data_IF_173070468132
#
_entry.id   IF_173070468132
#
_cell.length_a   1.000
_cell.length_b   1.000
_cell.length_c   1.000
_cell.angle_alpha   90.00
_cell.angle_beta   90.00
_cell.angle_gamma   90.00
#
_symmetry.space_group_name_H-M   'P 1'
#
loop_
_entity.id
_entity.type
_entity.pdbx_description
1 polymer ?
#
# COMPACT_ATOMS: atom_id res chain seq x y z
N UNK A 1 2.56 -40.72 -23.31
CA UNK A 1 0.80 -40.85 -23.14
C UNK A 1 0.53 -39.16 -23.42
N UNK A 2 0.35 -38.63 -24.48
CA UNK A 2 -1.11 -38.24 -24.88
C UNK A 2 -1.67 -36.88 -23.84
N UNK A 3 -1.56 -36.15 -24.55
CA UNK A 3 -2.32 -35.81 -25.81
C UNK A 3 -2.23 -33.83 -26.14
N UNK A 4 -1.79 -33.93 -26.98
CA UNK A 4 -2.06 -32.93 -28.41
C UNK A 4 -2.89 -33.65 -29.11
N UNK A 5 -3.63 -32.88 -29.76
CA UNK A 5 -5.10 -33.27 -30.35
C UNK A 5 -6.29 -32.42 -29.94
N UNK A 6 -6.64 -30.67 -30.00
CA UNK A 6 -7.26 -30.39 -30.38
C UNK A 6 -6.87 -28.91 -30.91
N UNK A 7 -5.99 -28.43 -31.96
CA UNK A 7 -6.65 -27.45 -32.84
C UNK A 7 -7.08 -27.78 -34.64
N UNK A 8 -8.18 -28.09 -34.59
CA UNK A 8 -8.58 -28.00 -35.82
C UNK A 8 -7.26 -27.48 -37.10
N UNK A 9 -7.52 -27.98 -37.89
CA UNK A 9 -8.11 -28.77 -38.80
C UNK A 9 -8.59 -27.86 -39.84
N UNK A 10 -8.18 -28.19 -41.46
CA UNK A 10 -8.93 -27.80 -42.67
C UNK A 10 -7.79 -27.36 -43.59
N UNK A 11 -6.96 -28.05 -44.26
CA UNK A 11 -7.76 -28.55 -45.60
C UNK A 11 -7.41 -27.04 -46.61
N UNK A 12 -5.96 -27.12 -47.39
CA UNK A 12 -5.94 -27.58 -48.42
C UNK A 12 -6.67 -26.01 -49.94
N UNK A 13 -5.35 -25.73 -50.43
CA UNK A 13 -5.39 -25.55 -51.41
C UNK A 13 -5.69 -24.35 -52.29
N UNK A 14 -4.92 -23.89 -53.44
CA UNK A 14 -5.24 -22.66 -54.39
C UNK A 14 -5.60 -21.13 -53.44
N UNK A 15 -4.31 -20.35 -53.69
CA UNK A 15 -4.46 -18.74 -53.37
C UNK A 15 -3.43 -18.07 -53.84
N UNK A 16 -1.88 -19.33 -54.04
CA UNK A 16 -1.12 -18.86 -53.34
C UNK A 16 0.13 -18.14 -53.82
N UNK A 17 -0.33 -16.81 -55.26
CA UNK A 17 0.92 -15.90 -55.93
C UNK A 17 -0.04 -14.67 -56.13
N UNK A 18 -1.06 -14.31 -55.77
CA UNK A 18 -1.76 -13.04 -55.51
C UNK A 18 -1.67 -12.68 -54.41
N UNK A 19 -1.76 -13.66 -53.17
CA UNK A 19 -2.02 -12.90 -51.54
C UNK A 19 -0.77 -12.70 -50.94
N UNK A 20 0.27 -13.53 -51.60
CA UNK A 20 2.16 -13.01 -51.25
C UNK A 20 2.17 -11.61 -51.55
N UNK A 21 1.87 -11.08 -52.82
CA UNK A 21 2.29 -10.35 -53.49
C UNK A 21 1.84 -9.48 -52.65
N UNK A 22 0.55 -9.14 -52.87
CA UNK A 22 -0.21 -8.01 -52.04
C UNK A 22 0.26 -7.97 -50.19
N UNK A 23 0.57 -9.21 -49.54
CA UNK A 23 1.27 -9.53 -48.55
C UNK A 23 2.73 -8.33 -48.17
N UNK A 24 3.30 -8.72 -49.54
CA UNK A 24 4.63 -8.20 -49.69
C UNK A 24 4.63 -6.72 -50.04
N UNK A 25 3.69 -5.97 -50.85
CA UNK A 25 3.36 -4.52 -50.77
C UNK A 25 2.76 -3.91 -49.66
N UNK A 26 2.30 -4.52 -49.13
CA UNK A 26 1.46 -4.07 -47.93
C UNK A 26 2.62 -3.91 -46.49
N UNK A 27 3.46 -4.76 -46.16
CA UNK A 27 4.34 -4.68 -45.45
C UNK A 27 5.12 -3.74 -45.42
N UNK A 28 5.92 -3.57 -47.08
CA UNK A 28 6.53 -2.28 -47.66
C UNK A 28 5.90 -1.18 -47.35
N UNK A 29 4.71 -0.82 -47.71
CA UNK A 29 4.07 0.20 -47.27
C UNK A 29 4.00 0.80 -45.86
N UNK A 30 3.85 -0.04 -45.12
CA UNK A 30 3.69 -0.27 -43.75
C UNK A 30 5.40 -0.23 -42.80
N UNK A 31 6.72 -0.74 -43.76
CA UNK A 31 7.95 -0.67 -43.45
C UNK A 31 8.03 1.21 -44.28
N UNK A 32 7.61 1.47 -45.11
CA UNK A 32 8.06 3.13 -45.02
C UNK A 32 7.15 4.40 -44.63
N UNK A 33 6.22 4.10 -44.07
CA UNK A 33 5.15 4.97 -43.27
C UNK A 33 6.03 4.68 -42.18
N UNK A 34 6.39 4.07 -41.24
CA UNK A 34 7.14 3.86 -40.07
C UNK A 34 8.24 4.93 -39.96
N UNK A 35 8.82 4.38 -41.10
CA UNK A 35 10.50 5.28 -41.07
C UNK A 35 9.84 6.73 -41.88
N UNK A 36 9.12 7.29 -42.30
CA UNK A 36 8.98 8.54 -42.21
C UNK A 36 8.29 9.58 -41.77
N UNK A 37 7.58 8.58 -40.61
CA UNK A 37 7.05 9.20 -39.18
C UNK A 37 8.16 9.39 -38.28
N UNK A 38 9.31 8.13 -37.91
CA UNK A 38 10.21 8.64 -37.38
C UNK A 38 11.16 9.50 -37.74
N UNK A 39 11.62 9.78 -38.86
CA UNK A 39 12.41 10.95 -39.45
C UNK A 39 11.44 12.75 -39.30
N UNK A 40 9.94 12.21 -39.28
CA UNK A 40 9.53 13.99 -38.41
C UNK A 40 10.00 13.49 -37.43
N UNK A 41 9.67 12.96 -36.36
CA UNK A 41 9.55 12.84 -35.33
C UNK A 41 10.86 13.37 -34.19
N UNK A 42 12.19 13.46 -35.17
CA UNK A 42 13.31 13.72 -34.63
C UNK A 42 13.50 15.19 -34.66
N UNK A 43 13.24 15.98 -35.58
CA UNK A 43 13.35 17.32 -36.04
C UNK A 43 12.28 18.60 -34.80
N UNK A 44 11.62 17.81 -34.23
CA UNK A 44 10.73 19.06 -33.05
C UNK A 44 11.76 19.02 -31.68
N UNK A 45 12.74 18.08 -31.30
CA UNK A 45 13.62 18.19 -30.39
C UNK A 45 14.46 19.21 -29.98
N UNK A 46 14.42 20.47 -30.90
CA UNK A 46 15.36 21.06 -30.43
C UNK A 46 14.50 22.57 -29.99
N UNK A 47 13.51 22.35 -29.53
CA UNK A 47 12.86 23.87 -28.74
C UNK A 47 14.13 23.55 -27.64
N UNK A 48 14.63 25.17 -27.22
CA UNK A 48 15.35 25.47 -26.29
C UNK A 48 14.79 24.84 -24.71
N UNK A 49 15.65 24.61 -24.18
CA UNK A 49 15.18 24.89 -22.58
C UNK A 49 16.68 25.36 -21.89
N UNK A 50 16.22 27.13 -21.62
CA UNK A 50 16.38 27.99 -21.07
C UNK A 50 16.62 27.18 -19.35
N UNK A 51 17.48 26.70 -19.11
CA UNK A 51 17.59 26.43 -17.79
C UNK A 51 18.02 27.92 -16.45
N UNK A 52 16.43 28.24 -16.30
CA UNK A 52 16.44 29.51 -15.21
C UNK A 52 17.28 28.47 -14.04
N UNK A 53 18.65 28.86 -13.92
CA UNK A 53 19.41 28.38 -12.50
C UNK A 53 18.95 29.16 -11.21
N UNK A 54 17.70 28.91 -11.16
CA UNK A 54 17.40 29.52 -9.62
C UNK A 54 18.32 29.03 -8.50
N UNK A 55 19.13 30.07 -8.37
CA UNK A 55 19.69 29.75 -7.09
C UNK A 55 18.40 29.10 -5.56
N UNK A 56 18.83 28.35 -5.61
CA UNK A 56 18.11 27.81 -4.22
C UNK A 56 18.86 28.00 -3.33
N UNK A 57 18.46 29.31 -2.22
CA UNK A 57 19.41 29.19 -0.82
C UNK A 57 19.80 27.57 -0.32
N UNK A 58 20.76 27.06 0.12
CA UNK A 58 20.65 25.91 0.72
C UNK A 58 20.11 25.26 2.11
N UNK A 59 19.20 26.66 2.62
CA UNK A 59 18.73 26.52 4.23
C UNK A 59 16.83 26.68 3.38
N UNK A 60 16.71 27.15 2.71
CA UNK A 60 15.22 27.32 2.70
C UNK A 60 14.36 26.24 1.94
N UNK A 61 15.15 25.19 1.35
CA UNK A 61 14.34 24.13 0.64
C UNK A 61 14.32 23.16 1.75
N UNK A 62 15.52 22.54 2.66
CA UNK A 62 15.28 22.15 3.74
C UNK A 62 14.49 22.61 4.86
N UNK A 63 14.45 23.38 5.73
CA UNK A 63 13.82 24.63 6.72
C UNK A 63 12.02 24.07 6.16
N UNK A 64 11.54 24.28 4.49
CA UNK A 64 10.31 24.02 3.83
C UNK A 64 9.90 22.71 3.90
N UNK A 65 10.74 21.92 3.63
CA UNK A 65 10.57 20.02 3.89
C UNK A 65 10.43 19.58 5.06
N UNK A 66 11.34 20.44 6.10
CA UNK A 66 11.21 19.76 8.04
C UNK A 66 9.52 20.40 8.35
N UNK A 67 9.35 21.87 8.01
CA UNK A 67 7.99 22.02 8.57
C UNK A 67 6.67 21.27 7.49
N UNK A 68 6.79 20.96 6.40
CA UNK A 68 5.45 20.32 5.63
C UNK A 68 5.75 18.93 6.33
N UNK A 69 6.81 18.02 6.94
CA UNK A 69 6.87 16.47 7.15
C UNK A 69 6.65 16.92 8.74
N UNK A 70 6.53 17.75 9.63
CA UNK A 70 5.49 18.08 10.63
C UNK A 70 4.46 18.49 10.54
N UNK A 71 4.28 19.09 9.79
CA UNK A 71 2.81 19.16 9.16
C UNK A 71 1.62 17.88 9.47
N UNK A 72 2.52 16.94 7.93
CA UNK A 72 1.82 15.55 7.62
C UNK A 72 1.57 14.37 8.73
N UNK A 73 3.21 14.74 9.86
CA UNK A 73 3.13 13.92 11.00
C UNK A 73 1.79 14.38 12.02
N UNK A 74 2.10 15.44 12.35
CA UNK A 74 0.59 16.38 13.00
C UNK A 74 -0.64 15.84 13.03
N UNK A 75 -1.24 15.99 11.60
CA UNK A 75 -2.34 15.37 10.99
C UNK A 75 -2.11 13.66 11.26
N UNK A 76 -1.36 13.40 10.94
CA UNK A 76 -1.24 11.71 11.22
C UNK A 76 -1.36 11.51 12.40
N UNK A 77 -1.13 11.98 13.74
CA UNK A 77 -0.93 11.82 14.63
C UNK A 77 -2.12 11.85 15.42
N UNK A 78 -3.00 12.53 14.75
CA UNK A 78 -5.09 12.28 15.03
C UNK A 78 -5.58 11.22 14.84
N UNK A 79 -4.67 10.34 14.18
CA UNK A 79 -5.45 8.90 14.09
C UNK A 79 -4.57 8.15 15.35
N UNK A 80 -3.08 7.99 15.25
CA UNK A 80 -2.83 7.32 16.19
C UNK A 80 -3.26 7.47 17.69
N UNK A 81 -3.59 8.88 17.66
CA UNK A 81 -4.22 9.24 19.31
C UNK A 81 -5.59 8.84 18.99
N UNK A 82 -6.62 8.55 17.87
CA UNK A 82 -8.05 8.31 18.20
C UNK A 82 -8.28 7.07 19.16
N UNK A 83 -9.05 7.12 19.83
CA UNK A 83 -9.60 5.87 20.37
C UNK A 83 -9.70 4.03 19.70
N UNK A 84 -10.14 4.49 18.43
CA UNK A 84 -10.05 3.19 17.39
C UNK A 84 -8.77 2.52 17.46
N UNK A 85 -7.20 3.25 17.10
CA UNK A 85 -5.95 3.15 17.26
C UNK A 85 -5.85 2.62 18.79
N UNK A 86 -5.76 3.56 19.80
CA UNK A 86 -5.75 3.53 21.02
C UNK A 86 -6.30 2.10 22.01
N UNK A 87 -7.79 1.91 21.54
CA UNK A 87 -8.28 0.67 21.84
C UNK A 87 -7.35 -0.79 21.79
N UNK A 88 -6.71 -0.36 20.45
CA UNK A 88 -5.60 -1.56 20.42
C UNK A 88 -4.05 -1.55 21.06
N UNK A 89 -3.70 -0.38 21.09
CA UNK A 89 -2.70 -0.05 21.64
C UNK A 89 -2.50 0.53 23.28
N UNK A 90 -2.99 -0.15 23.91
CA UNK A 90 -2.84 0.15 25.50
C UNK A 90 -1.69 0.60 25.91
N UNK A 91 -1.50 0.93 27.10
CA UNK A 91 -0.45 0.95 27.80
C UNK A 91 -0.33 0.12 28.53
N UNK A 92 -0.95 -0.69 28.97
CA UNK A 92 -1.14 -2.01 30.02
C UNK A 92 -1.08 -3.37 29.09
N UNK A 93 -1.84 -4.67 29.62
CA UNK A 93 -2.38 -5.69 29.09
C UNK A 93 -3.63 -5.90 29.15
N UNK A 94 -4.44 -4.65 28.90
CA UNK A 94 -5.88 -5.07 28.32
C UNK A 94 -6.24 -4.13 27.16
N UNK A 95 -6.54 -4.65 26.40
CA UNK A 95 -7.52 -3.63 25.63
C UNK A 95 -8.33 -2.65 26.11
N UNK A 96 -8.55 -1.38 25.85
CA UNK A 96 -9.91 -0.73 25.66
C UNK A 96 -10.84 -0.40 25.07
N UNK A 97 -12.54 -0.27 24.78
CA UNK A 97 -13.27 -0.09 24.47
C UNK A 97 -14.11 1.26 24.45
N UNK A 98 -14.90 2.17 23.14
CA UNK A 98 -15.26 2.32 23.14
C UNK A 98 -14.29 4.18 22.86
N UNK A 99 -14.71 5.52 23.02
CA UNK A 99 -14.33 6.70 23.13
C UNK A 99 -13.52 7.11 24.36
N UNK A 100 -13.96 6.67 25.45
CA UNK A 100 -13.84 7.00 26.52
C UNK A 100 -12.69 6.03 27.29
N UNK A 101 -12.42 4.67 26.53
CA UNK A 101 -10.86 4.06 26.77
C UNK A 101 -11.53 3.10 27.66
N UNK A 102 -12.24 2.89 28.16
CA UNK A 102 -12.75 2.02 29.55
C UNK A 102 -11.91 0.30 28.94
N UNK A 103 -11.73 -0.74 30.14
CA UNK A 103 -11.49 -1.69 30.06
C UNK A 103 -12.64 -2.08 29.13
N UNK A 104 -11.74 -3.35 27.77
CA UNK A 104 -12.79 -3.90 27.30
C UNK A 104 -13.45 -4.70 28.47
N UNK A 105 -15.11 -5.11 27.42
CA UNK A 105 -16.38 -5.16 28.94
C UNK A 105 -15.75 -6.73 29.15
N UNK A 106 -15.50 -7.92 28.43
CA UNK A 106 -15.18 -9.03 28.55
C UNK A 106 -13.86 -9.65 29.07
N UNK A 107 -13.56 -8.34 29.95
CA UNK A 107 -12.29 -8.60 30.72
C UNK A 107 -11.17 -9.70 30.17
N UNK A 108 -10.97 -9.71 28.95
CA UNK A 108 -9.64 -9.96 28.37
C UNK A 108 -8.29 -9.30 28.54
N UNK A 109 -7.12 -9.96 29.01
CA UNK A 109 -5.71 -9.69 29.04
C UNK A 109 -5.14 -10.39 27.74
N UNK A 110 -3.74 -9.57 27.72
CA UNK A 110 -2.93 -10.04 26.31
C UNK A 110 -2.10 -11.36 27.01
N UNK A 111 -2.24 -11.62 25.67
CA UNK A 111 -1.58 -13.21 25.93
C UNK A 111 -0.25 -13.17 25.97
N UNK A 112 1.17 -14.11 25.59
CA UNK A 112 2.35 -13.91 25.16
C UNK A 112 2.40 -13.88 23.73
N UNK A 113 1.27 -13.93 22.95
CA UNK A 113 1.82 -13.67 21.83
C UNK A 113 0.69 -12.71 21.08
N UNK A 114 -0.03 -11.80 22.09
CA UNK A 114 -0.72 -10.30 21.96
C UNK A 114 -2.03 -10.97 21.48
N UNK A 115 -2.41 -12.22 21.77
CA UNK A 115 -3.92 -12.78 20.88
C UNK A 115 -4.94 -13.19 22.29
N UNK A 116 -4.57 -12.75 22.94
CA UNK A 116 -5.04 -12.80 24.35
C UNK A 116 -4.96 -14.05 25.21
N UNK A 117 -4.49 -14.79 26.10
CA UNK A 117 -4.41 -15.64 27.28
C UNK A 117 -5.01 -17.23 26.88
N UNK A 118 -4.51 -18.07 27.67
CA UNK A 118 -5.09 -19.50 27.21
C UNK A 118 -6.17 -19.34 27.58
N UNK A 119 -7.67 -19.76 27.27
CA UNK A 119 -9.00 -20.12 27.67
C UNK A 119 -9.95 -18.97 27.20
N UNK A 120 -9.05 -17.45 26.79
CA UNK A 120 -9.59 -16.46 26.81
C UNK A 120 -8.75 -15.82 25.32
N UNK A 121 -8.59 -16.41 24.21
CA UNK A 121 -8.12 -15.94 23.02
C UNK A 121 -9.25 -15.22 22.20
N UNK A 122 -8.49 -14.24 21.37
CA UNK A 122 -9.16 -12.88 20.75
C UNK A 122 -10.25 -13.39 19.59
N UNK A 123 -9.07 -14.74 19.12
CA UNK A 123 -10.04 -15.23 18.15
C UNK A 123 -11.64 -15.88 18.42
N UNK A 124 -12.06 -16.44 19.44
CA UNK A 124 -13.14 -17.18 20.00
C UNK A 124 -14.21 -15.90 19.68
N UNK A 125 -13.75 -14.86 19.82
CA UNK A 125 -15.62 -14.04 19.35
C UNK A 125 -14.74 -13.21 18.39
N UNK A 126 -13.63 -12.80 17.90
CA UNK A 126 -12.85 -11.64 16.68
C UNK A 126 -13.34 -12.70 15.73
N UNK A 127 -14.15 -12.45 15.04
CA UNK A 127 -13.78 -13.19 13.22
C UNK A 127 -13.20 -12.91 12.61
N UNK A 128 -13.42 -13.34 11.16
CA UNK A 128 -12.66 -12.48 9.96
C UNK A 128 -13.46 -11.21 9.37
N UNK A 129 -14.98 -11.12 9.81
CA UNK A 129 -15.57 -10.32 9.66
C UNK A 129 -16.40 -9.67 10.89
N UNK A 130 -17.38 -8.88 10.63
CA UNK A 130 -17.98 -7.59 11.88
C UNK A 130 -19.41 -9.09 11.90
N UNK A 131 -19.00 -9.09 13.18
CA UNK A 131 -20.58 -10.08 13.32
C UNK A 131 -22.19 -9.23 13.73
N UNK A 132 -22.91 -9.23 13.15
CA UNK A 132 -23.80 -8.19 12.87
C UNK A 132 -24.73 -7.91 14.39
N UNK A 133 -24.85 -9.36 14.37
CA UNK A 133 -25.90 -9.70 15.74
C UNK A 133 -25.60 -8.92 17.39
N UNK A 134 -24.60 -9.52 17.51
CA UNK A 134 -23.28 -9.42 18.64
C UNK A 134 -22.74 -7.80 18.27
N UNK A 135 -22.89 -7.38 17.34
CA UNK A 135 -21.63 -6.03 17.10
C UNK A 135 -19.97 -6.33 17.51
N UNK A 136 -19.98 -7.36 17.43
CA UNK A 136 -18.51 -8.01 17.37
C UNK A 136 -17.70 -7.44 16.12
N UNK A 137 -16.83 -7.06 16.78
CA UNK A 137 -15.62 -6.84 15.04
C UNK A 137 -15.06 -7.62 14.85
N UNK A 138 -14.80 -7.65 13.41
CA UNK A 138 -13.97 -8.73 12.67
C UNK A 138 -12.93 -8.06 12.09
N UNK A 139 -11.74 -9.18 11.78
CA UNK A 139 -10.68 -8.69 10.60
C UNK A 139 -9.64 -9.79 10.99
N UNK A 140 -8.92 -9.91 10.13
CA UNK A 140 -8.14 -11.39 9.83
C UNK A 140 -6.83 -10.94 11.30
N UNK A 141 -6.57 -11.93 11.73
CA UNK A 141 -5.46 -11.71 12.55
C UNK A 141 -5.56 -10.50 13.98
N UNK A 142 -6.54 -10.83 14.31
CA UNK A 142 -7.04 -10.23 15.66
C UNK A 142 -6.00 -10.07 16.60
N UNK A 143 -5.26 -9.26 17.48
CA UNK A 143 -4.21 -9.11 18.42
C UNK A 143 -4.00 -7.18 18.84
N UNK A 144 -3.93 -7.92 19.86
CA UNK A 144 -3.23 -6.14 20.62
C UNK A 144 -1.72 -6.21 19.60
N UNK A 145 -1.52 -4.62 19.57
CA UNK A 145 -0.05 -4.14 18.82
C UNK A 145 0.74 -4.54 20.37
N UNK A 146 2.05 -4.87 19.60
CA UNK A 146 3.02 -5.52 21.12
C UNK A 146 3.68 -4.36 21.57
N UNK A 147 3.95 -4.78 22.96
CA UNK A 147 4.02 -3.53 24.15
C UNK A 147 4.85 -2.64 23.80
N UNK A 148 5.97 -2.57 22.85
CA UNK A 148 6.52 -1.66 22.08
C UNK A 148 6.19 -0.64 20.88
N UNK A 149 4.78 -1.06 20.83
CA UNK A 149 4.10 -0.03 20.13
C UNK A 149 2.65 0.55 21.30
N UNK A 150 2.99 0.22 22.34
CA UNK A 150 2.00 1.10 23.04
C UNK A 150 2.02 2.58 23.19
N UNK A 151 0.86 3.29 22.51
CA UNK A 151 0.96 4.53 22.58
C UNK A 151 0.14 5.39 23.56
N UNK A 152 -1.02 4.65 24.36
CA UNK A 152 -1.67 5.33 25.05
C UNK A 152 -0.98 6.02 26.37
N UNK A 153 -1.25 7.23 26.49
CA UNK A 153 -0.33 7.83 27.47
C UNK A 153 0.80 9.01 26.52
N UNK A 154 1.00 8.41 25.51
CA UNK A 154 2.16 9.20 25.21
C UNK A 154 1.97 10.17 24.30
N UNK A 155 2.83 11.45 23.89
CA UNK A 155 2.62 12.71 23.67
C UNK A 155 2.81 12.76 22.09
N UNK A 156 2.99 13.60 20.98
CA UNK A 156 2.91 13.23 19.48
C UNK A 156 4.64 13.01 19.31
N UNK A 157 5.91 13.84 19.68
CA UNK A 157 6.84 13.64 19.85
C UNK A 157 7.60 12.44 20.54
N UNK A 158 7.02 11.52 21.09
CA UNK A 158 7.03 10.38 22.07
C UNK A 158 6.84 9.23 20.65
N UNK A 159 5.26 9.41 20.40
CA UNK A 159 4.98 8.37 19.50
C UNK A 159 5.81 8.56 18.17
N UNK A 160 6.24 9.40 17.33
CA UNK A 160 6.78 10.24 16.70
C UNK A 160 8.00 9.01 16.99
N UNK A 161 8.79 9.55 17.78
CA UNK A 161 9.64 8.62 17.92
C UNK A 161 10.20 7.28 18.25
N UNK A 162 8.68 6.59 18.44
CA UNK A 162 8.09 4.96 18.63
C UNK A 162 7.80 4.65 17.32
N UNK A 163 7.33 5.06 16.10
CA UNK A 163 7.27 4.73 15.25
C UNK A 163 8.96 5.07 14.22
N UNK A 164 9.60 5.60 14.31
CA UNK A 164 10.80 5.85 13.62
C UNK A 164 11.61 4.92 14.14
N UNK A 165 11.77 4.17 15.44
CA UNK A 165 12.47 3.06 16.29
C UNK A 165 12.15 1.79 15.58
N UNK A 166 12.60 1.43 14.58
CA UNK A 166 12.81 -0.14 13.49
C UNK A 166 12.56 -0.90 14.84
N UNK A 167 13.02 -0.92 16.26
CA UNK A 167 13.17 -2.04 16.83
C UNK A 167 11.71 -1.65 17.89
N UNK A 168 10.86 -0.79 17.38
CA UNK A 168 10.15 -0.33 18.28
C UNK A 168 8.50 -1.08 17.08
N UNK A 169 8.68 -0.55 16.45
CA UNK A 169 7.74 -0.83 15.35
C UNK A 169 7.73 -2.34 14.61
N UNK A 170 8.41 -3.14 14.89
CA UNK A 170 8.99 -4.32 14.30
C UNK A 170 9.15 -4.49 12.63
N UNK A 171 10.32 -3.17 12.50
CA UNK A 171 10.85 -2.78 10.98
C UNK A 171 9.81 -2.73 10.01
N UNK A 172 8.16 -1.84 10.62
CA UNK A 172 7.46 -1.35 9.32
C UNK A 172 8.46 0.10 9.03
#
# INVERSE_FOLDING_TARGET
MRTAILECGGSEFFGDRLEVRVQQVLLRLSSVTTVLVAALSLVSFSFSFEASAQTSQPGSAQESQTEESISYFLEASKTFRHPRCMNCHPAGDRPTQGDDLHAHIMNVQRGADDKGVTGMRCASCHNQANYEYSQVPGAPKWALAPRSMAWQGLDDREICLAIKDRKKNHDM
#
